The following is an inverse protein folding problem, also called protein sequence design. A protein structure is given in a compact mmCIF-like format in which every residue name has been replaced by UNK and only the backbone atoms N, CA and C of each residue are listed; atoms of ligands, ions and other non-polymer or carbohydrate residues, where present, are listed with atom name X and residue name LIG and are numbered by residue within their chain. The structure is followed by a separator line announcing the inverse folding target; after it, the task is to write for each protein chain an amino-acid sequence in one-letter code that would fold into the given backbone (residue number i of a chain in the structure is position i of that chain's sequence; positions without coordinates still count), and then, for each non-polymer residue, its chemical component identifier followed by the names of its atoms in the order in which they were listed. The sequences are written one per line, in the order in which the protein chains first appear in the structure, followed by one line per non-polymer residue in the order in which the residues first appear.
data_IF_079813968288
#
_entry.id   IF_079813968288
#
_cell.length_a   1.000
_cell.length_b   1.000
_cell.length_c   1.000
_cell.angle_alpha   90.00
_cell.angle_beta   90.00
_cell.angle_gamma   90.00
#
_symmetry.space_group_name_H-M   'P 1'
#
loop_
_entity.id
_entity.type
_entity.pdbx_description
1 polymer ?
#
# COMPACT_ATOMS: atom_id res chain seq x y z
N UNK A 1 32.05 54.56 15.52
CA UNK A 1 31.26 54.63 16.44
C UNK A 1 29.63 54.72 15.72
N UNK A 2 28.86 53.86 15.66
CA UNK A 2 27.48 53.53 16.73
C UNK A 2 26.57 52.77 16.35
N UNK A 3 27.14 51.48 16.90
CA UNK A 3 25.59 50.31 16.82
C UNK A 3 24.22 50.83 16.94
N UNK A 4 23.57 50.56 16.57
CA UNK A 4 21.98 49.87 16.70
C UNK A 4 21.30 49.03 16.47
N UNK A 5 21.59 48.14 17.78
CA UNK A 5 20.83 46.94 17.59
C UNK A 5 19.26 46.53 17.27
N UNK A 6 18.69 46.04 16.50
CA UNK A 6 17.43 45.87 16.30
C UNK A 6 17.10 44.42 16.91
N UNK A 7 15.31 44.71 17.28
CA UNK A 7 14.82 43.90 18.60
C UNK A 7 14.67 42.39 18.85
N UNK A 8 15.71 41.44 19.47
CA UNK A 8 14.77 40.65 19.06
C UNK A 8 13.33 40.53 19.45
N UNK A 9 12.60 39.59 18.14
CA UNK A 9 11.13 39.24 18.11
C UNK A 9 11.24 38.16 18.84
N UNK A 10 10.11 37.21 19.40
CA UNK A 10 9.86 36.46 20.25
C UNK A 10 9.75 35.08 19.25
N UNK A 11 10.76 34.33 20.35
CA UNK A 11 10.84 33.53 20.12
C UNK A 11 9.56 31.98 20.31
N UNK A 12 9.24 31.70 19.23
CA UNK A 12 7.72 30.59 18.89
C UNK A 12 8.39 29.74 17.88
N UNK A 13 9.09 28.84 17.86
CA UNK A 13 8.77 27.65 16.35
C UNK A 13 7.58 26.75 16.84
N UNK A 14 6.66 27.50 16.57
CA UNK A 14 5.15 26.58 16.32
C UNK A 14 5.49 25.95 15.07
N UNK A 15 5.65 24.43 15.29
CA UNK A 15 6.12 23.38 14.26
C UNK A 15 4.43 23.56 13.68
N UNK A 16 4.36 24.06 12.09
CA UNK A 16 3.34 24.29 11.58
C UNK A 16 3.68 22.34 11.08
N UNK A 17 2.85 21.50 11.41
CA UNK A 17 2.52 20.39 11.50
C UNK A 17 1.62 19.93 10.20
N UNK A 18 2.44 20.07 8.87
CA UNK A 18 1.49 19.90 7.64
C UNK A 18 0.96 18.56 7.67
N UNK A 19 -0.42 18.79 8.69
CA UNK A 19 -1.48 17.73 8.64
C UNK A 19 -1.89 17.39 6.76
N UNK A 20 -1.99 17.61 6.09
CA UNK A 20 -2.10 17.66 4.67
C UNK A 20 -0.77 16.87 3.57
N UNK A 21 0.44 16.65 3.89
CA UNK A 21 0.62 15.57 3.41
C UNK A 21 0.60 14.23 4.03
N UNK A 22 0.26 14.61 5.77
CA UNK A 22 -0.02 13.60 6.12
C UNK A 22 -0.72 12.36 5.64
N UNK A 23 -2.17 13.35 5.32
CA UNK A 23 -3.50 12.87 4.87
C UNK A 23 -3.49 11.85 3.41
N UNK A 24 -2.60 12.80 2.65
CA UNK A 24 -1.98 12.57 1.35
C UNK A 24 -1.29 11.82 0.97
N UNK A 25 -0.29 11.10 2.25
CA UNK A 25 0.67 10.14 2.38
C UNK A 25 -0.23 8.27 2.81
N UNK A 26 -1.23 8.80 3.40
CA UNK A 26 -1.93 7.62 3.47
C UNK A 26 -2.88 7.28 2.82
N UNK A 27 -3.18 8.40 1.71
CA UNK A 27 -4.16 8.35 0.41
C UNK A 27 -3.63 7.29 -0.48
N UNK A 28 -1.96 7.55 -0.94
CA UNK A 28 -1.41 7.05 -1.44
C UNK A 28 -1.31 5.96 -1.26
N UNK A 29 -0.71 5.27 -0.30
CA UNK A 29 -0.57 3.96 0.50
C UNK A 29 -1.57 3.04 0.11
N UNK A 30 -2.75 3.48 0.70
CA UNK A 30 -3.92 2.73 0.42
C UNK A 30 -4.17 2.70 -1.11
N UNK A 31 -4.29 3.78 -2.26
CA UNK A 31 -4.41 3.38 -3.74
C UNK A 31 -3.43 2.56 -4.44
N UNK A 32 -2.23 2.50 -3.61
CA UNK A 32 -1.10 1.49 -3.93
C UNK A 32 -1.33 -0.12 -3.61
N UNK A 33 -1.76 0.05 -2.45
CA UNK A 33 -2.09 -1.51 -1.96
C UNK A 33 -2.92 -1.82 -2.64
N UNK A 34 -4.10 -1.40 -3.07
CA UNK A 34 -5.49 -1.71 -3.51
C UNK A 34 -5.24 -1.97 -5.18
N UNK A 35 -4.43 -1.02 -6.01
CA UNK A 35 -4.02 -1.19 -7.54
C UNK A 35 -3.37 -2.97 -7.13
N UNK A 36 -2.41 -3.52 -6.25
CA UNK A 36 -1.95 -4.84 -6.08
C UNK A 36 -3.04 -5.82 -5.81
N UNK A 37 -3.72 -5.30 -4.64
CA UNK A 37 -4.99 -6.53 -4.69
C UNK A 37 -6.19 -6.66 -5.54
N UNK A 38 -6.22 -5.35 -6.47
CA UNK A 38 -7.18 -5.41 -8.08
C UNK A 38 -6.42 -6.45 -9.10
N UNK A 39 -5.12 -6.57 -9.05
CA UNK A 39 -4.24 -6.91 -10.05
C UNK A 39 -4.63 -8.76 -10.02
N UNK A 40 -4.49 -9.07 -8.65
CA UNK A 40 -4.65 -10.63 -8.38
C UNK A 40 -6.18 -11.03 -8.07
N UNK A 41 -6.85 -10.13 -7.62
CA UNK A 41 -8.41 -10.15 -7.55
C UNK A 41 -8.55 -11.21 -8.50
N UNK A 42 -8.84 -11.31 -9.71
CA UNK A 42 -9.58 -11.82 -11.18
C UNK A 42 -8.85 -13.42 -10.83
N UNK A 43 -7.28 -13.45 -10.19
CA UNK A 43 -7.10 -14.65 -10.17
C UNK A 43 -7.82 -15.83 -9.37
N UNK A 44 -8.92 -15.24 -8.09
CA UNK A 44 -9.06 -15.74 -6.85
C UNK A 44 -10.11 -16.52 -7.56
N UNK A 45 -10.20 -17.97 -7.52
CA UNK A 45 -10.75 -19.07 -7.31
C UNK A 45 -10.66 -20.38 -8.26
N UNK A 46 -11.00 -21.24 -8.51
CA UNK A 46 -10.76 -22.60 -9.12
C UNK A 46 -11.53 -22.01 -11.08
N UNK A 47 -12.00 -21.06 -11.18
CA UNK A 47 -12.17 -20.07 -12.26
C UNK A 47 -11.57 -18.84 -12.67
N UNK A 48 -10.62 -18.91 -11.64
CA UNK A 48 -9.59 -17.69 -11.53
C UNK A 48 -8.65 -17.96 -13.26
N UNK A 49 -8.79 -16.20 -13.50
CA UNK A 49 -8.06 -16.07 -14.88
C UNK A 49 -6.60 -15.96 -14.31
N UNK A 50 -5.98 -16.73 -15.42
CA UNK A 50 -4.79 -17.33 -15.40
C UNK A 50 -4.10 -15.70 -15.92
N UNK A 51 -2.52 -15.47 -15.31
CA UNK A 51 -2.01 -14.15 -15.59
C UNK A 51 -0.80 -14.39 -16.35
N UNK A 52 -0.38 -14.04 -17.64
CA UNK A 52 0.74 -13.85 -18.14
C UNK A 52 1.41 -12.89 -17.53
N UNK A 53 2.76 -12.92 -17.03
CA UNK A 53 3.80 -12.65 -16.45
C UNK A 53 5.26 -12.34 -17.38
N UNK A 54 5.37 -11.44 -18.00
CA UNK A 54 6.84 -11.07 -18.91
C UNK A 54 7.46 -10.64 -17.49
N UNK A 55 8.80 -11.18 -17.82
CA UNK A 55 10.06 -10.42 -17.13
C UNK A 55 10.44 -9.61 -17.91
N UNK A 56 11.79 -8.57 -17.17
CA UNK A 56 12.53 -7.82 -18.15
C UNK A 56 13.50 -8.58 -18.69
N UNK A 57 13.94 -10.30 -18.43
CA UNK A 57 14.56 -10.85 -18.91
C UNK A 57 14.21 -11.45 -20.13
N UNK A 58 12.64 -11.81 -20.37
CA UNK A 58 11.88 -12.07 -21.42
C UNK A 58 11.28 -13.19 -21.01
N UNK A 59 11.83 -14.17 -20.02
CA UNK A 59 10.50 -14.92 -19.46
C UNK A 59 9.03 -14.49 -19.32
N UNK A 60 8.24 -15.63 -19.44
CA UNK A 60 6.95 -15.60 -19.71
C UNK A 60 6.26 -16.73 -18.52
N UNK A 61 5.53 -16.18 -17.82
CA UNK A 61 5.37 -17.62 -16.86
C UNK A 61 4.05 -16.89 -16.59
N UNK A 62 2.94 -18.19 -16.97
CA UNK A 62 1.20 -18.10 -16.84
C UNK A 62 1.21 -18.95 -15.47
N UNK A 63 0.85 -18.67 -14.57
CA UNK A 63 -0.15 -18.43 -13.66
C UNK A 63 -1.31 -18.02 -12.84
N UNK A 64 -1.86 -18.65 -12.30
CA UNK A 64 -3.01 -18.37 -11.33
C UNK A 64 -2.71 -18.26 -9.97
N UNK A 65 -1.34 -18.46 -9.29
CA UNK A 65 -1.26 -18.73 -7.99
C UNK A 65 -0.80 -17.05 -7.75
N UNK A 66 -1.82 -16.36 -6.51
CA UNK A 66 -1.35 -15.28 -6.14
C UNK A 66 0.08 -14.86 -5.43
N UNK A 67 0.56 -16.11 -4.62
CA UNK A 67 1.92 -16.48 -4.24
C UNK A 67 3.08 -15.82 -5.17
N UNK A 68 2.68 -16.91 -6.78
CA UNK A 68 4.02 -16.64 -7.41
C UNK A 68 3.83 -15.03 -8.13
N UNK A 69 2.23 -14.80 -8.57
CA UNK A 69 2.51 -13.65 -9.01
C UNK A 69 2.59 -12.19 -8.37
N UNK A 70 2.35 -11.97 -6.88
CA UNK A 70 3.07 -11.31 -6.27
C UNK A 70 4.39 -11.14 -6.09
N UNK A 71 4.95 -12.12 -5.94
CA UNK A 71 6.75 -12.56 -6.12
C UNK A 71 7.47 -12.35 -7.37
N UNK A 72 6.80 -12.43 -8.24
CA UNK A 72 7.22 -12.20 -9.75
C UNK A 72 7.19 -10.44 -9.73
N UNK A 73 5.77 -10.05 -9.19
CA UNK A 73 6.08 -8.13 -9.33
C UNK A 73 6.65 -7.47 -8.91
N UNK A 74 7.37 -6.36 -9.43
CA UNK A 74 8.28 -5.41 -8.84
C UNK A 74 7.32 -4.07 -8.06
N UNK A 75 7.43 -4.42 -6.66
CA UNK A 75 6.41 -3.51 -5.90
C UNK A 75 7.75 -2.24 -5.21
N UNK A 76 7.47 -0.77 -5.94
CA UNK A 76 8.27 -0.24 -5.48
C UNK A 76 7.22 0.62 -4.08
N UNK A 77 6.19 0.87 -3.89
CA UNK A 77 5.91 1.17 -2.84
C UNK A 77 5.61 0.29 -1.59
N UNK A 78 5.85 0.87 -0.08
CA UNK A 78 6.40 0.45 1.15
C UNK A 78 4.95 -0.55 1.63
N UNK A 79 3.51 0.20 1.30
CA UNK A 79 2.17 -0.37 1.66
C UNK A 79 1.97 -1.41 1.15
N UNK A 80 2.00 -1.77 -0.77
CA UNK A 80 2.20 -2.39 -1.85
C UNK A 80 3.13 -3.61 -1.40
N UNK A 81 4.69 -3.82 -0.92
CA UNK A 81 4.96 -4.59 -0.52
C UNK A 81 4.71 -5.86 0.99
N UNK A 82 3.74 -4.36 1.96
CA UNK A 82 3.06 -5.40 2.89
C UNK A 82 2.40 -6.26 2.34
N UNK A 83 1.83 -6.27 1.16
CA UNK A 83 0.49 -7.46 1.10
C UNK A 83 1.11 -8.30 0.26
N UNK A 84 2.45 -8.54 -1.02
CA UNK A 84 2.58 -9.07 -0.99
C UNK A 84 3.78 -9.68 0.01
N UNK A 85 4.20 -9.80 1.45
CA UNK A 85 5.10 -10.11 2.62
C UNK A 85 3.85 -10.99 3.05
N UNK A 86 2.44 -10.47 3.32
CA UNK A 86 1.37 -10.74 3.51
C UNK A 86 0.91 -12.29 2.90
N UNK A 87 0.40 -12.00 1.81
CA UNK A 87 0.41 -13.16 0.71
C UNK A 87 1.95 -14.41 1.16
N UNK A 88 2.92 -14.30 0.88
CA UNK A 88 4.22 -15.22 1.53
C UNK A 88 3.92 -15.82 3.03
N UNK A 89 3.30 -14.96 3.92
CA UNK A 89 3.23 -15.30 4.79
C UNK A 89 2.23 -16.84 5.13
N UNK A 90 1.11 -16.27 4.09
CA UNK A 90 0.15 -16.58 4.15
C UNK A 90 0.76 -18.49 3.97
N UNK A 91 1.33 -18.35 2.36
CA UNK A 91 1.65 -19.46 1.72
C UNK A 91 2.40 -20.16 2.60
N UNK A 92 3.73 -20.07 3.70
CA UNK A 92 4.44 -20.39 4.42
C UNK A 92 3.59 -21.50 5.69
N UNK A 93 2.53 -20.71 6.19
CA UNK A 93 1.58 -21.08 7.36
C UNK A 93 0.67 -22.34 6.92
N UNK A 94 -0.20 -22.06 5.73
CA UNK A 94 -1.37 -22.67 5.53
C UNK A 94 -1.28 -23.40 3.72
N UNK A 95 -0.37 -22.75 3.05
CA UNK A 95 -0.31 -22.95 1.61
C UNK A 95 -1.63 -22.96 0.68
N UNK A 96 -2.39 -22.20 1.33
CA UNK A 96 -3.89 -22.21 0.79
C UNK A 96 -4.35 -20.37 1.08
N UNK A 97 -5.53 -19.89 0.33
CA UNK A 97 -5.71 -18.71 0.80
C UNK A 97 -4.80 -17.62 0.28
N UNK A 98 -3.66 -17.88 -0.08
CA UNK A 98 -3.02 -16.37 -0.54
C UNK A 98 -3.39 -15.18 -1.37
N UNK A 99 -4.13 -15.55 -2.68
CA UNK A 99 -5.31 -14.91 -3.35
C UNK A 99 -6.12 -14.53 -2.59
N UNK A 100 -6.79 -15.02 -1.65
CA UNK A 100 -7.61 -14.48 -0.56
C UNK A 100 -7.33 -13.43 0.19
N UNK A 101 -6.45 -13.79 1.00
CA UNK A 101 -5.95 -12.63 1.93
C UNK A 101 -5.73 -11.34 1.00
N UNK A 102 -5.20 -11.04 0.17
CA UNK A 102 -4.40 -10.12 0.02
C UNK A 102 -5.89 -9.55 -0.72
N UNK A 103 -6.93 -10.41 -1.43
CA UNK A 103 -8.47 -9.62 -1.91
C UNK A 103 -8.84 -8.95 -0.66
N UNK A 104 -8.80 -9.38 0.68
CA UNK A 104 -9.68 -9.10 1.78
C UNK A 104 -8.86 -7.68 2.02
N UNK A 105 -7.56 -7.68 2.53
CA UNK A 105 -6.66 -6.93 2.90
C UNK A 105 -7.06 -5.35 1.70
N UNK A 106 -7.11 -5.80 0.30
CA UNK A 106 -7.49 -4.27 -0.57
C UNK A 106 -8.78 -3.69 -0.26
N UNK A 107 -9.87 -4.92 -0.03
CA UNK A 107 -11.35 -4.23 0.41
C UNK A 107 -11.19 -3.82 1.68
N UNK A 108 -10.35 -4.43 2.66
CA UNK A 108 -10.39 -3.62 4.09
C UNK A 108 -10.05 -1.95 3.89
N UNK A 109 -8.75 -1.94 3.27
CA UNK A 109 -8.77 -0.91 3.23
C UNK A 109 -9.24 0.82 2.00
N UNK A 110 -10.24 -0.02 1.51
CA UNK A 110 -11.32 0.62 0.14
C UNK A 110 -11.97 0.70 1.50
N UNK A 111 -12.44 0.04 2.47
CA UNK A 111 -13.61 0.97 3.41
C UNK A 111 -12.91 1.64 4.07
N UNK A 112 -11.92 1.59 4.89
CA UNK A 112 -11.25 2.84 5.73
C UNK A 112 -10.75 3.93 4.51
N UNK A 113 -10.83 3.84 3.64
CA UNK A 113 -10.52 5.31 2.45
C UNK A 113 -11.63 6.11 2.69
N UNK A 114 -13.40 5.67 2.89
CA UNK A 114 -14.60 5.66 3.10
C UNK A 114 -14.85 6.38 4.64
N UNK A 115 -13.85 6.31 5.03
CA UNK A 115 -14.32 6.63 6.76
C UNK A 115 -12.93 7.73 7.42
N UNK A 116 -11.82 7.45 6.30
CA UNK A 116 -10.62 8.74 6.66
C UNK A 116 -11.94 9.79 5.49
N UNK A 117 -12.58 9.66 4.47
CA UNK A 117 -12.97 11.22 3.62
C UNK A 117 -13.99 11.20 4.79
N UNK A 118 -14.65 10.65 5.92
CA UNK A 118 -15.63 11.17 6.67
C UNK A 118 -15.00 12.32 7.62
N UNK A 119 -13.69 11.90 7.55
CA UNK A 119 -12.64 12.34 8.63
C UNK A 119 -13.03 11.72 10.24
N UNK A 120 -13.10 10.28 10.28
CA UNK A 120 -12.77 9.34 11.27
C UNK A 120 -11.29 9.25 11.51
N UNK A 121 -10.57 9.35 12.41
CA UNK A 121 -9.54 9.00 12.75
C UNK A 121 -9.05 8.05 12.67
N UNK A 122 -7.65 7.32 12.40
CA UNK A 122 -7.40 6.20 11.67
C UNK A 122 -7.44 4.91 13.30
N UNK A 123 -6.83 5.35 14.07
CA UNK A 123 -6.91 4.82 15.27
C UNK A 123 -8.19 4.23 16.10
N UNK A 124 -9.38 4.80 15.74
CA UNK A 124 -10.61 4.85 16.33
C UNK A 124 -11.70 4.63 16.23
#
# INVERSE_FOLDING_TARGET
MTTIAQPRGPAKTEKYVDNKRKDDIRQANIVSAKAVADAVRTSLGPKGMDKMLCTATGDVIITNDGATILNKMEVLQPAAKMLVELSKSQDIVAGDGTTTVVVVAGAILKQCMNLLDKGVHPTI
#
